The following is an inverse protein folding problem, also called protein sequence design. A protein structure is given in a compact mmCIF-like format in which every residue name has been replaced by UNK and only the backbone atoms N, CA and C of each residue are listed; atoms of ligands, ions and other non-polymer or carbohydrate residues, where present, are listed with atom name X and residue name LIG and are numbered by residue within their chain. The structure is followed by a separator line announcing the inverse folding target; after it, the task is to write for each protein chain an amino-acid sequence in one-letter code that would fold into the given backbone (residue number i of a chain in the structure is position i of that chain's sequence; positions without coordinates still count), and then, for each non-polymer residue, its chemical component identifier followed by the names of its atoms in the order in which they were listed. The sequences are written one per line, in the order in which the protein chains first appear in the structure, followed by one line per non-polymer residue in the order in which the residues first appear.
data_IF_127109112608
#
_entry.id   IF_127109112608
#
_cell.length_a   1.000
_cell.length_b   1.000
_cell.length_c   1.000
_cell.angle_alpha   90.00
_cell.angle_beta   90.00
_cell.angle_gamma   90.00
#
_symmetry.space_group_name_H-M   'P 1'
#
loop_
_entity.id
_entity.type
_entity.pdbx_description
1 polymer ?
#
# COMPACT_ATOMS: atom_id res chain seq x y z
N UNK A 1 14.43 3.34 -38.31
CA UNK A 1 15.34 3.78 -37.24
C UNK A 1 14.64 4.36 -35.71
N UNK A 2 13.62 5.02 -35.62
CA UNK A 2 13.26 5.48 -34.42
C UNK A 2 12.18 4.53 -33.34
N UNK A 3 11.57 3.82 -34.29
CA UNK A 3 11.04 2.59 -34.17
C UNK A 3 11.54 1.21 -33.32
N UNK A 4 12.71 1.16 -34.31
CA UNK A 4 14.18 0.35 -33.85
C UNK A 4 14.52 0.90 -32.71
N UNK A 5 14.35 2.20 -32.06
CA UNK A 5 15.47 2.42 -30.91
C UNK A 5 14.29 2.47 -29.65
N UNK A 6 12.97 2.15 -30.22
CA UNK A 6 11.91 2.11 -28.43
C UNK A 6 11.58 3.68 -28.41
N UNK A 7 11.70 4.72 -29.35
CA UNK A 7 10.86 5.75 -29.09
C UNK A 7 11.54 6.72 -28.12
N UNK A 8 12.59 6.35 -27.32
CA UNK A 8 13.50 7.55 -26.19
C UNK A 8 12.64 7.07 -24.67
N UNK A 9 13.11 7.61 -24.04
CA UNK A 9 12.70 7.30 -22.63
C UNK A 9 10.77 7.44 -22.51
N UNK A 10 10.50 8.85 -22.64
CA UNK A 10 8.83 9.20 -22.83
C UNK A 10 8.35 8.17 -23.56
N UNK A 11 8.65 7.40 -24.45
CA UNK A 11 7.84 6.38 -25.54
C UNK A 11 7.91 4.99 -24.52
N UNK A 12 9.17 4.96 -23.91
CA UNK A 12 9.31 3.59 -23.31
C UNK A 12 8.12 3.61 -21.40
N UNK A 13 8.19 4.78 -21.25
CA UNK A 13 7.44 5.23 -19.99
C UNK A 13 6.00 4.69 -20.40
N UNK A 14 5.27 5.47 -21.41
CA UNK A 14 3.89 5.42 -21.90
C UNK A 14 3.88 3.86 -22.40
N UNK A 15 4.55 3.39 -23.05
CA UNK A 15 4.53 1.73 -23.32
C UNK A 15 4.56 1.31 -22.29
N UNK A 16 5.34 1.09 -20.92
CA UNK A 16 5.27 0.47 -19.67
C UNK A 16 3.85 1.01 -19.05
N UNK A 17 3.49 2.11 -18.59
CA UNK A 17 2.20 2.55 -18.35
C UNK A 17 1.25 1.61 -19.14
N UNK A 18 1.12 1.61 -20.49
CA UNK A 18 -0.02 0.83 -21.25
C UNK A 18 -0.06 -0.86 -21.13
N UNK A 19 1.04 -1.64 -20.56
CA UNK A 19 1.07 -2.59 -20.10
C UNK A 19 0.76 -2.46 -18.67
N UNK A 20 0.72 -2.05 -18.06
CA UNK A 20 0.40 -1.68 -16.48
C UNK A 20 -1.63 -2.04 -16.92
N UNK A 21 -2.27 -1.46 -17.70
CA UNK A 21 -3.49 -1.08 -18.22
C UNK A 21 -4.14 -2.72 -18.71
N UNK A 22 -3.32 -3.23 -20.09
CA UNK A 22 -3.29 -4.44 -20.04
C UNK A 22 -3.06 -5.74 -19.30
N UNK A 23 -2.94 -5.45 -17.84
CA UNK A 23 -2.68 -6.73 -16.98
C UNK A 23 -1.31 -7.46 -17.18
N UNK A 24 -0.33 -6.70 -17.90
CA UNK A 24 1.39 -6.98 -17.59
C UNK A 24 1.92 -6.04 -16.79
N UNK A 25 1.27 -6.16 -15.06
CA UNK A 25 2.11 -4.99 -14.36
C UNK A 25 3.72 -5.41 -14.38
N UNK A 26 4.28 -6.57 -14.58
CA UNK A 26 5.88 -7.55 -14.56
C UNK A 26 6.39 -6.48 -15.62
N UNK A 27 5.89 -6.77 -16.55
CA UNK A 27 6.80 -6.25 -17.91
C UNK A 27 6.99 -4.91 -17.65
N UNK A 28 6.03 -3.96 -17.49
CA UNK A 28 5.19 -2.86 -17.23
C UNK A 28 6.75 -2.29 -16.00
N UNK A 29 6.45 -2.44 -14.72
CA UNK A 29 7.42 -2.47 -13.37
C UNK A 29 9.19 -2.60 -13.87
N UNK A 30 9.35 -3.55 -14.87
CA UNK A 30 10.66 -3.77 -15.16
C UNK A 30 11.17 -2.77 -16.31
N UNK A 31 10.49 -2.02 -17.12
CA UNK A 31 10.87 -1.34 -17.70
C UNK A 31 10.97 0.47 -16.85
N UNK A 32 9.74 0.00 -16.44
CA UNK A 32 9.58 1.65 -15.16
C UNK A 32 11.23 1.67 -14.59
N UNK A 33 11.52 0.62 -13.95
CA UNK A 33 12.75 0.31 -13.18
C UNK A 33 14.23 0.88 -13.93
N UNK A 34 14.29 0.04 -14.61
CA UNK A 34 14.88 0.09 -15.86
C UNK A 34 15.39 2.02 -16.40
N UNK A 35 14.10 2.88 -16.62
CA UNK A 35 14.61 3.44 -17.16
C UNK A 35 14.54 4.97 -15.43
N UNK A 36 14.05 4.46 -14.67
CA UNK A 36 14.28 5.40 -13.34
C UNK A 36 15.73 5.06 -13.29
N UNK A 37 16.32 4.14 -13.53
CA UNK A 37 18.11 4.25 -13.21
C UNK A 37 19.12 4.77 -14.12
N UNK A 38 18.25 4.76 -15.71
CA UNK A 38 18.69 5.47 -16.53
C UNK A 38 19.41 6.96 -16.33
N UNK A 39 20.56 7.51 -17.05
CA UNK A 39 20.89 8.86 -16.85
C UNK A 39 19.44 9.91 -17.29
N UNK A 40 19.45 10.80 -16.42
CA UNK A 40 18.33 11.66 -16.62
C UNK A 40 18.24 12.42 -15.21
N UNK A 41 17.26 13.44 -15.43
CA UNK A 41 16.69 14.78 -14.41
C UNK A 41 16.22 13.70 -13.41
N UNK A 42 16.76 14.33 -11.86
CA UNK A 42 16.43 13.61 -10.64
C UNK A 42 15.10 13.42 -10.23
N UNK A 43 14.32 14.45 -11.04
CA UNK A 43 12.90 14.45 -10.59
C UNK A 43 11.80 13.76 -11.18
N UNK A 44 12.63 13.41 -12.67
CA UNK A 44 11.88 12.26 -13.77
C UNK A 44 12.00 11.34 -12.90
N UNK A 45 13.58 11.04 -12.90
CA UNK A 45 13.58 9.53 -12.27
C UNK A 45 13.02 9.24 -11.00
N UNK A 46 12.48 10.30 -10.38
CA UNK A 46 12.15 9.71 -9.04
C UNK A 46 10.40 9.14 -9.30
N UNK A 47 9.89 9.88 -10.33
CA UNK A 47 8.26 9.79 -10.49
C UNK A 47 8.39 8.78 -10.94
N UNK A 48 8.88 8.05 -12.16
CA UNK A 48 9.20 7.07 -12.72
C UNK A 48 9.15 6.06 -11.81
N UNK A 49 10.61 6.22 -10.89
CA UNK A 49 10.89 5.16 -9.65
C UNK A 49 8.96 4.74 -9.06
N UNK A 50 8.33 6.06 -8.98
CA UNK A 50 7.14 5.76 -7.91
C UNK A 50 6.17 5.44 -8.61
N UNK A 51 5.72 5.10 -10.06
CA UNK A 51 5.41 4.29 -11.25
C UNK A 51 5.78 2.97 -11.17
N UNK A 52 7.14 2.78 -11.08
CA UNK A 52 7.96 1.50 -11.11
C UNK A 52 7.08 0.78 -9.88
N UNK A 53 7.38 1.06 -8.69
CA UNK A 53 6.78 0.80 -7.15
C UNK A 53 4.83 0.63 -7.50
N UNK A 54 4.45 0.86 -7.96
CA UNK A 54 2.98 0.68 -7.88
C UNK A 54 2.78 -0.47 -8.78
N UNK A 55 3.57 -0.48 -9.85
CA UNK A 55 3.33 -1.35 -11.05
C UNK A 55 3.75 -2.83 -10.34
N UNK A 56 5.12 -2.74 -9.31
CA UNK A 56 5.40 -4.18 -8.41
C UNK A 56 4.59 -4.51 -7.87
N UNK A 57 3.76 -3.45 -7.17
CA UNK A 57 2.31 -3.63 -6.24
C UNK A 57 1.53 -4.24 -6.88
N UNK A 58 1.38 -3.87 -7.99
CA UNK A 58 0.23 -4.89 -8.68
C UNK A 58 0.32 -6.14 -9.24
N UNK A 59 2.01 -6.42 -9.38
CA UNK A 59 2.27 -7.74 -10.16
C UNK A 59 2.44 -8.56 -8.76
N UNK A 60 2.61 -7.80 -7.28
CA UNK A 60 2.47 -8.64 -6.27
C UNK A 60 4.19 -8.90 -5.68
N UNK A 61 5.01 -8.26 -6.18
CA UNK A 61 6.13 -8.15 -5.46
C UNK A 61 6.48 -6.71 -4.79
N UNK A 62 6.32 -7.19 -3.47
CA UNK A 62 6.42 -6.23 -2.39
C UNK A 62 7.85 -5.58 -1.81
N UNK A 63 8.61 -6.64 -2.60
CA UNK A 63 10.34 -6.40 -2.38
C UNK A 63 10.56 -5.35 -3.19
N UNK A 64 10.49 -5.86 -4.64
CA UNK A 64 10.70 -4.58 -5.68
C UNK A 64 10.07 -3.54 -5.33
N UNK A 65 8.58 -3.28 -5.10
CA UNK A 65 8.44 -2.16 -4.71
C UNK A 65 8.70 -1.30 -3.79
N UNK A 66 9.03 -1.88 -2.35
CA UNK A 66 9.68 -1.63 -1.40
C UNK A 66 11.16 -0.44 -1.84
N UNK A 67 12.16 -1.02 -2.76
CA UNK A 67 13.16 -1.09 -3.34
C UNK A 67 13.03 0.38 -4.66
N UNK A 68 11.63 -0.22 -5.28
CA UNK A 68 11.84 0.98 -6.46
C UNK A 68 11.52 2.33 -5.57
N UNK A 69 10.44 2.14 -4.65
CA UNK A 69 10.27 3.46 -3.61
C UNK A 69 11.32 3.92 -3.53
N UNK A 70 12.07 3.45 -2.56
CA UNK A 70 13.14 3.67 -1.56
C UNK A 70 14.34 4.18 -2.91
N UNK A 71 14.23 3.72 -4.10
CA UNK A 71 15.68 4.57 -4.62
C UNK A 71 14.89 5.95 -5.37
N UNK A 72 13.13 6.15 -4.96
CA UNK A 72 12.81 7.42 -5.49
C UNK A 72 13.00 8.60 -4.34
N UNK A 73 12.79 7.85 -3.18
CA UNK A 73 12.85 8.72 -2.06
C UNK A 73 14.70 8.62 -1.84
N UNK A 74 15.43 7.97 -2.17
CA UNK A 74 17.10 9.12 -2.22
C UNK A 74 16.90 10.14 -3.03
N UNK A 75 16.18 10.20 -4.08
CA UNK A 75 16.16 10.92 -5.42
C UNK A 75 15.34 12.51 -4.54
N UNK A 76 14.32 12.20 -3.96
CA UNK A 76 13.37 13.08 -3.44
C UNK A 76 12.41 12.87 -1.91
N UNK A 77 13.36 13.15 -0.82
CA UNK A 77 13.43 12.95 0.15
C UNK A 77 11.99 13.08 0.66
N UNK A 78 11.67 13.74 0.31
CA UNK A 78 10.28 14.80 1.12
C UNK A 78 9.28 14.27 0.57
N UNK A 79 9.22 13.47 -0.34
CA UNK A 79 7.75 12.81 -1.69
C UNK A 79 6.93 12.31 -0.31
N UNK A 80 5.35 13.00 -0.20
CA UNK A 80 4.60 11.90 0.11
C UNK A 80 4.35 10.77 -0.41
N UNK A 81 4.12 10.71 -1.58
CA UNK A 81 3.11 9.82 -2.48
C UNK A 81 4.47 8.48 -2.63
N UNK A 82 5.85 8.89 -2.68
CA UNK A 82 6.55 7.71 -2.15
C UNK A 82 6.71 7.14 -1.32
N UNK A 83 6.56 7.98 -0.07
CA UNK A 83 6.47 7.31 1.37
C UNK A 83 5.72 6.29 1.62
N UNK A 84 4.45 6.97 1.11
CA UNK A 84 2.92 6.05 0.86
C UNK A 84 3.27 4.46 0.01
N UNK A 85 3.84 4.91 -0.74
CA UNK A 85 3.94 3.68 -1.66
C UNK A 85 5.36 2.63 -0.99
N UNK A 86 6.29 3.36 -0.85
CA UNK A 86 7.73 2.42 -0.07
C UNK A 86 6.68 1.73 1.41
N UNK A 87 5.78 2.74 1.82
CA UNK A 87 5.25 1.66 3.50
C UNK A 87 4.52 0.91 3.21
N UNK A 88 3.76 1.12 2.47
CA UNK A 88 2.87 0.23 1.86
C UNK A 88 3.59 -1.49 1.49
N UNK A 89 4.46 -1.20 0.32
CA UNK A 89 4.92 -2.38 0.11
C UNK A 89 6.01 -2.91 1.82
N UNK A 90 6.64 -2.01 1.95
CA UNK A 90 7.25 -2.30 3.37
C UNK A 90 6.44 -2.93 4.20
N UNK A 91 4.78 -2.53 4.83
CA UNK A 91 4.48 -3.92 5.48
C UNK A 91 4.18 -4.99 4.81
N UNK A 92 4.19 -5.35 3.75
CA UNK A 92 3.71 -6.53 3.09
C UNK A 92 5.07 -7.60 2.94
N UNK A 93 6.15 -6.59 3.40
CA UNK A 93 7.48 -6.88 2.70
C UNK A 93 8.52 -7.47 4.30
N UNK A 94 7.73 -7.19 5.10
CA UNK A 94 8.64 -7.21 6.38
C UNK A 94 8.83 -6.02 6.92
N UNK A 95 8.92 -5.13 6.33
CA UNK A 95 9.72 -3.74 6.85
C UNK A 95 9.36 -2.83 7.51
N UNK A 96 7.68 -3.40 8.22
CA UNK A 96 6.88 -2.30 9.19
C UNK A 96 7.49 -1.80 10.07
N UNK A 97 8.80 -1.75 10.39
CA UNK A 97 9.31 -0.59 11.06
C UNK A 97 9.69 0.50 10.34
N UNK A 98 10.39 0.82 9.37
CA UNK A 98 10.30 1.41 7.90
C UNK A 98 9.13 1.94 7.84
N UNK A 99 8.58 1.07 7.55
CA UNK A 99 6.66 1.89 6.82
C UNK A 99 6.60 2.87 7.93
N UNK A 100 6.96 2.05 9.34
CA UNK A 100 6.23 3.58 10.56
C UNK A 100 7.27 4.56 10.27
N UNK A 101 8.59 4.93 9.97
CA UNK A 101 9.53 5.43 10.12
C UNK A 101 8.57 6.64 8.83
N UNK A 102 8.72 6.57 7.89
CA UNK A 102 8.25 6.54 6.46
C UNK A 102 6.82 7.88 6.76
N UNK A 103 6.21 6.94 7.21
CA UNK A 103 4.58 7.75 7.63
C UNK A 103 4.82 8.60 9.33
N UNK A 104 5.63 8.74 9.90
CA UNK A 104 5.62 9.15 10.75
C UNK A 104 5.34 11.01 10.40
N UNK A 105 5.97 11.30 9.73
CA UNK A 105 5.56 12.65 8.81
C UNK A 105 4.33 12.42 8.13
N UNK A 106 3.28 12.58 8.76
CA UNK A 106 2.09 12.34 8.21
C UNK A 106 1.51 13.40 7.05
N UNK A 107 0.82 12.88 5.72
CA UNK A 107 0.75 13.81 4.83
C UNK A 107 -0.27 14.73 5.06
N UNK A 108 -0.58 16.10 4.18
CA UNK A 108 -1.37 17.24 4.76
C UNK A 108 -2.35 17.03 3.86
N UNK A 109 -2.51 15.84 2.85
CA UNK A 109 -3.11 16.23 1.96
C UNK A 109 -4.86 14.94 2.66
N UNK A 110 -6.02 15.16 2.60
CA UNK A 110 -6.79 14.59 3.36
C UNK A 110 -7.22 13.11 2.67
N UNK A 111 -7.26 12.51 1.32
CA UNK A 111 -7.15 11.24 1.40
C UNK A 111 -5.93 10.59 1.39
N UNK A 112 -4.85 11.14 1.10
CA UNK A 112 -3.44 10.49 1.46
C UNK A 112 -2.83 10.42 3.19
N UNK A 113 -3.56 11.17 3.69
CA UNK A 113 -3.59 11.25 5.42
C UNK A 113 -4.42 9.93 5.95
N UNK A 114 -5.91 9.81 5.17
CA UNK A 114 -6.62 8.58 5.49
C UNK A 114 -6.03 7.36 5.70
N UNK A 115 -5.01 6.98 3.72
CA UNK A 115 -4.31 6.18 3.89
C UNK A 115 -3.19 5.87 3.78
N UNK A 116 -2.52 6.83 4.63
CA UNK A 116 -1.17 6.83 5.44
C UNK A 116 -1.42 6.27 6.82
N UNK A 117 -2.79 6.61 7.64
CA UNK A 117 -2.91 6.75 8.81
C UNK A 117 -3.26 4.89 9.02
N UNK A 118 -3.84 4.25 7.99
CA UNK A 118 -4.21 3.27 7.53
C UNK A 118 -3.33 2.16 7.49
N UNK A 119 -2.05 2.59 6.88
CA UNK A 119 -0.96 1.81 6.29
C UNK A 119 -0.10 1.45 7.35
N UNK A 120 0.06 2.70 8.43
CA UNK A 120 0.41 2.81 9.67
C UNK A 120 0.40 2.17 10.61
N UNK A 121 -1.56 2.51 10.74
CA UNK A 121 -1.68 1.09 11.68
C UNK A 121 -1.45 -0.27 11.27
N UNK A 122 -1.39 -0.91 10.28
CA UNK A 122 -0.95 -1.90 9.52
C UNK A 122 0.55 -2.21 10.43
N UNK A 123 1.23 -1.64 10.18
CA UNK A 123 2.91 -1.40 10.10
C UNK A 123 2.80 -1.54 11.79
N UNK A 124 2.06 -1.06 12.62
CA UNK A 124 2.30 -0.81 13.99
C UNK A 124 1.55 -1.97 14.81
N UNK A 125 0.39 -2.53 14.13
CA UNK A 125 -0.02 -4.14 14.05
C UNK A 125 1.10 -5.14 13.65
N UNK A 126 1.63 -5.18 12.70
CA UNK A 126 2.59 -6.07 12.58
C UNK A 126 4.05 -6.04 13.59
N UNK A 127 4.03 -4.66 13.91
CA UNK A 127 5.29 -4.77 15.25
C UNK A 127 4.72 -4.95 16.80
N UNK A 128 3.14 -5.62 16.59
CA UNK A 128 2.61 -5.97 18.08
C UNK A 128 1.98 -4.72 18.97
N UNK A 129 2.10 -3.65 18.17
CA UNK A 129 2.15 -2.10 19.19
C UNK A 129 0.33 -1.66 19.07
N UNK A 130 -0.24 -2.81 19.21
CA UNK A 130 -2.28 -2.47 18.82
C UNK A 130 -2.76 -1.30 19.53
N UNK A 131 -1.70 -0.60 20.53
CA UNK A 131 -2.44 0.67 20.79
C UNK A 131 -2.49 1.94 20.10
N UNK A 132 -1.18 1.96 19.65
CA UNK A 132 -0.88 2.54 18.32
C UNK A 132 -1.30 2.14 17.46
N UNK A 133 -1.66 1.17 16.88
CA UNK A 133 -2.53 0.96 16.00
C UNK A 133 -3.89 1.34 15.55
N UNK A 134 -4.21 1.17 16.89
CA UNK A 134 -5.74 1.13 17.43
C UNK A 134 -5.79 3.44 17.10
N UNK A 135 -5.30 3.60 17.88
CA UNK A 135 -4.93 5.28 17.51
C UNK A 135 -5.32 5.78 16.14
N UNK A 136 -4.33 5.57 15.63
CA UNK A 136 -4.19 5.62 14.07
C UNK A 136 -5.51 5.24 13.01
N UNK A 137 -6.12 3.99 13.86
CA UNK A 137 -7.37 3.64 12.79
C UNK A 137 -8.42 4.30 13.36
N UNK A 138 -8.84 4.67 14.80
CA UNK A 138 -9.91 5.53 14.95
C UNK A 138 -9.55 7.03 14.25
N UNK A 139 -8.45 7.67 14.02
CA UNK A 139 -8.08 8.71 13.48
C UNK A 139 -8.31 8.47 11.72
N UNK A 140 -8.22 7.36 11.43
CA UNK A 140 -8.45 7.48 9.96
C UNK A 140 -10.35 7.14 9.68
N UNK A 141 -10.85 6.68 10.81
CA UNK A 141 -12.18 6.06 10.53
C UNK A 141 -13.05 7.82 10.76
N UNK A 142 -13.01 8.69 11.72
CA UNK A 142 -13.32 9.91 12.02
C UNK A 142 -13.11 10.76 10.79
N UNK A 143 -12.46 10.59 9.78
CA UNK A 143 -12.09 10.95 8.60
C UNK A 143 -13.15 10.49 7.67
N UNK A 144 -12.70 8.76 7.34
CA UNK A 144 -13.84 8.19 6.50
C UNK A 144 -14.26 7.43 6.85
N UNK A 145 -15.23 7.21 7.78
CA UNK A 145 -16.00 6.18 7.91
C UNK A 145 -16.53 4.92 7.47
N UNK A 146 -16.23 5.00 6.19
CA UNK A 146 -16.81 3.67 5.31
C UNK A 146 -15.92 3.92 4.06
N UNK A 147 -14.33 4.24 4.43
CA UNK A 147 -13.37 3.76 4.56
C UNK A 147 -12.86 2.06 4.57
N UNK A 148 -12.96 1.19 3.03
CA UNK A 148 -13.01 -0.39 3.15
C UNK A 148 -11.32 -0.88 3.75
N UNK A 149 -10.64 0.03 3.76
CA UNK A 149 -9.54 -0.48 4.13
C UNK A 149 -9.04 -0.24 5.78
N UNK A 150 -10.15 0.73 6.20
CA UNK A 150 -10.01 1.36 7.53
C UNK A 150 -10.74 0.17 8.44
N UNK A 151 -11.82 0.23 7.47
CA UNK A 151 -13.03 -0.98 8.41
C UNK A 151 -11.80 -2.57 8.31
N UNK A 152 -11.14 -2.92 7.18
CA UNK A 152 -10.72 -4.07 7.61
C UNK A 152 -9.95 -4.21 8.60
N UNK A 153 -8.51 -3.35 8.83
CA UNK A 153 -7.66 -3.13 9.45
C UNK A 153 -8.05 -3.05 10.77
N UNK A 154 -9.43 -2.02 11.08
CA UNK A 154 -9.77 -2.00 12.58
C UNK A 154 -10.80 -3.01 12.57
N UNK A 155 -11.23 -4.00 12.02
CA UNK A 155 -11.70 -5.44 12.44
C UNK A 155 -10.44 -6.57 12.92
N UNK A 156 -9.55 -6.34 12.16
CA UNK A 156 -7.83 -7.15 12.90
C UNK A 156 -7.25 -6.28 14.00
N UNK A 157 -7.68 -5.43 14.32
CA UNK A 157 -6.77 -4.20 15.42
C UNK A 157 -7.57 -5.15 16.92
N UNK A 158 -9.68 -4.77 16.32
CA UNK A 158 -10.73 -5.32 17.45
C UNK A 158 -9.94 -6.32 18.16
N UNK A 159 -9.89 -7.78 17.01
CA UNK A 159 -9.90 -8.85 17.37
C UNK A 159 -8.82 -9.30 18.08
N UNK A 160 -7.16 -8.33 18.27
CA UNK A 160 -5.97 -8.23 18.59
C UNK A 160 -6.38 -7.92 20.41
N UNK A 161 -7.43 -7.40 20.32
CA UNK A 161 -8.08 -6.00 21.68
C UNK A 161 -9.02 -7.30 22.40
N UNK A 162 -9.47 -8.64 21.50
CA UNK A 162 -10.34 -9.59 22.53
C UNK A 162 -12.14 -8.75 22.00
N UNK A 163 -11.97 -8.04 21.49
CA UNK A 163 -13.24 -7.02 20.64
C UNK A 163 -13.90 -8.16 19.73
N UNK A 164 -14.33 -9.53 19.86
CA UNK A 164 -14.34 -9.60 18.87
C UNK A 164 -15.54 -9.84 18.18
N UNK A 165 -16.39 -9.12 18.85
CA UNK A 165 -18.20 -9.21 18.32
C UNK A 165 -18.16 -7.49 17.77
N UNK A 166 -17.12 -6.63 17.51
CA UNK A 166 -16.91 -5.41 16.81
C UNK A 166 -15.83 -5.75 15.63
N UNK A 167 -14.91 -6.67 15.72
CA UNK A 167 -14.37 -7.39 14.82
C UNK A 167 -15.03 -7.64 13.75
N UNK A 168 -16.25 -9.02 13.84
CA UNK A 168 -16.66 -9.11 13.38
C UNK A 168 -17.66 -7.98 12.38
N UNK A 169 -18.42 -7.51 13.37
CA UNK A 169 -19.27 -6.24 12.49
C UNK A 169 -18.52 -5.41 11.47
N UNK A 170 -17.06 -4.52 11.49
CA UNK A 170 -16.25 -4.29 11.13
C UNK A 170 -16.20 -5.37 9.56
N UNK A 171 -15.98 -6.42 9.78
CA UNK A 171 -15.60 -7.83 8.56
C UNK A 171 -16.89 -7.71 7.37
N UNK A 172 -18.25 -7.51 8.41
CA UNK A 172 -19.59 -7.45 7.88
C UNK A 172 -19.52 -6.20 7.10
N UNK A 173 -19.29 -5.20 7.08
CA UNK A 173 -19.69 -4.15 6.81
C UNK A 173 -18.58 -4.26 5.64
N UNK A 174 -17.50 -4.43 5.46
CA UNK A 174 -16.48 -4.69 4.63
C UNK A 174 -17.02 -5.41 3.31
N UNK A 175 -17.56 -6.74 3.04
CA UNK A 175 -18.18 -7.10 2.68
C UNK A 175 -19.46 -6.77 2.38
N UNK A 176 -19.91 -5.78 2.89
CA UNK A 176 -21.29 -5.13 2.04
C UNK A 176 -20.89 -4.17 1.55
N UNK A 177 -19.96 -2.96 1.78
CA UNK A 177 -19.22 -2.15 0.79
C UNK A 177 -18.78 -2.48 -0.27
N UNK A 178 -17.98 -3.49 -0.12
CA UNK A 178 -16.96 -3.90 -1.68
C UNK A 178 -16.85 -5.32 -1.31
N UNK A 179 -18.00 -6.27 -2.12
CA UNK A 179 -18.51 -7.65 -2.06
C UNK A 179 -17.11 -8.14 -2.68
N UNK A 180 -17.09 -7.91 -4.46
CA UNK A 180 -15.68 -8.06 -5.35
C UNK A 180 -14.49 -7.52 -4.74
N UNK A 181 -13.99 -7.03 -3.63
CA UNK A 181 -12.65 -6.49 -3.46
C UNK A 181 -12.01 -7.91 -2.68
N UNK A 182 -10.59 -7.21 -3.05
CA UNK A 182 -9.47 -8.39 -2.45
C UNK A 182 -10.08 -8.23 -0.43
N UNK A 183 -9.86 -6.91 -0.34
CA UNK A 183 -10.53 -6.73 1.20
C UNK A 183 -11.73 -7.61 1.80
N UNK A 184 -12.86 -7.43 1.12
CA UNK A 184 -13.84 -8.79 1.21
C UNK A 184 -13.38 -10.46 1.71
N UNK A 185 -12.49 -10.14 0.75
CA UNK A 185 -12.14 -11.54 0.97
C UNK A 185 -11.25 -12.16 2.11
N UNK A 186 -10.37 -11.12 2.12
CA UNK A 186 -9.68 -11.12 3.65
C UNK A 186 -10.55 -10.95 4.65
N UNK A 187 -11.86 -9.73 4.45
CA UNK A 187 -12.72 -10.13 5.59
C UNK A 187 -13.24 -11.35 5.93
N UNK A 188 -13.76 -11.82 4.57
CA UNK A 188 -14.50 -13.58 4.57
C UNK A 188 -13.28 -14.21 5.38
N UNK A 189 -11.97 -14.20 5.12
CA UNK A 189 -11.45 -15.24 5.67
C UNK A 189 -10.93 -14.85 7.24
N UNK A 190 -11.04 -14.07 7.76
CA UNK A 190 -10.46 -13.84 9.31
C UNK A 190 -11.80 -13.84 9.82
N UNK A 191 -13.12 -13.81 9.36
CA UNK A 191 -14.34 -14.41 9.79
C UNK A 191 -14.60 -15.55 10.18
N UNK A 192 -14.27 -16.25 8.64
CA UNK A 192 -14.30 -17.76 9.25
C UNK A 192 -12.92 -18.52 9.63
N UNK A 193 -11.92 -17.91 10.27
CA UNK A 193 -10.82 -17.78 11.41
C UNK A 193 -11.69 -18.20 12.55
N UNK A 194 -12.31 -16.74 12.81
CA UNK A 194 -12.88 -16.55 13.93
C UNK A 194 -14.32 -17.89 14.32
N UNK A 195 -14.89 -17.71 13.47
CA UNK A 195 -15.89 -19.15 13.52
C UNK A 195 -15.97 -20.49 13.58
N UNK A 196 -14.76 -20.57 13.65
CA UNK A 196 -13.86 -21.87 13.63
C UNK A 196 -13.25 -21.92 14.96
N UNK A 197 -12.81 -20.80 15.55
CA UNK A 197 -12.61 -20.73 17.08
C UNK A 197 -12.94 -19.60 17.65
N UNK A 198 -13.83 -19.21 18.30
CA UNK A 198 -14.83 -18.11 18.47
C UNK A 198 -14.29 -17.53 20.36
N UNK A 199 -12.95 -18.27 20.60
CA UNK A 199 -11.90 -17.81 21.69
C UNK A 199 -10.74 -17.27 21.40
N UNK A 200 -10.31 -17.84 19.94
CA UNK A 200 -9.01 -16.96 19.74
C UNK A 200 -8.65 -15.57 20.01
N UNK A 201 -7.43 -15.29 20.61
CA UNK A 201 -7.10 -13.75 20.73
C UNK A 201 -6.51 -13.08 19.83
#
# INVERSE_FOLDING_TARGET
AWQARGGGAPAVRCGALALVALGDPRDAAAQLDGLAHAPGDLATRADIAGEAARAWQEDGDPGRAFDSAGYGLALRPGDPGLRIVRARAGVESGHAAQAVADLSPLPAAPDALTQALVIRASAYRRLGRIDLARVDIDAAMDRAPQDVAALLERGIVRQRQGDLTGARGDWEQVMDLAPDSRQADMARQDLAVLEADPDAP
#
